data_IF_535447802777
#
_entry.id   IF_535447802777
#
_cell.length_a   1.000
_cell.length_b   1.000
_cell.length_c   1.000
_cell.angle_alpha   90.00
_cell.angle_beta   90.00
_cell.angle_gamma   90.00
#
_symmetry.space_group_name_H-M   'P 1'
#
loop_
_entity.id
_entity.type
_entity.pdbx_description
1 polymer ?
#
# COMPACT_ATOMS: atom_id res chain seq x y z
N UNK A 1 6.61 -13.77 -6.14
CA UNK A 1 6.95 -12.45 -6.79
C UNK A 1 6.92 -12.06 -5.29
N UNK A 2 7.92 -11.48 -4.23
CA UNK A 2 7.87 -10.65 -3.26
C UNK A 2 7.63 -9.53 -3.64
N UNK A 3 6.32 -8.66 -3.17
CA UNK A 3 5.46 -7.56 -3.09
C UNK A 3 6.87 -6.84 -2.32
N UNK A 4 7.75 -6.50 -2.81
CA UNK A 4 8.55 -5.21 -2.23
C UNK A 4 7.67 -4.17 -1.84
N UNK A 5 7.31 -3.69 -0.69
CA UNK A 5 6.35 -2.68 -0.27
C UNK A 5 7.97 -1.92 -0.50
N UNK A 6 7.67 -0.72 -1.07
CA UNK A 6 8.71 0.55 -1.42
C UNK A 6 9.12 1.44 -0.47
N UNK A 7 10.25 1.76 0.47
CA UNK A 7 9.80 2.10 1.36
C UNK A 7 9.17 3.46 1.45
N UNK A 8 9.09 4.64 1.85
CA UNK A 8 8.49 5.83 1.58
C UNK A 8 9.60 6.80 0.93
N UNK A 9 10.94 6.69 1.00
CA UNK A 9 12.03 7.05 0.85
C UNK A 9 12.23 6.73 -0.50
N UNK A 10 12.11 5.70 -0.93
CA UNK A 10 12.11 5.25 -2.27
C UNK A 10 10.95 5.73 -3.32
N UNK A 11 9.27 6.00 -2.64
CA UNK A 11 8.81 6.81 -3.76
C UNK A 11 8.87 7.96 -3.42
N UNK A 12 9.39 9.06 -2.26
CA UNK A 12 9.64 10.06 -2.88
C UNK A 12 10.89 10.51 -3.73
N UNK A 13 11.80 9.26 -3.32
CA UNK A 13 12.52 9.91 -4.60
C UNK A 13 12.32 9.71 -6.09
N UNK A 14 11.87 8.59 -6.74
CA UNK A 14 10.80 8.40 -7.55
C UNK A 14 10.14 9.64 -8.06
N UNK A 15 9.37 10.30 -7.12
CA UNK A 15 8.63 11.54 -7.55
C UNK A 15 9.24 12.42 -7.76
N UNK A 16 10.84 12.87 -6.61
CA UNK A 16 11.56 13.77 -7.16
C UNK A 16 12.39 13.95 -8.24
N UNK A 17 12.58 12.47 -8.45
CA UNK A 17 13.33 12.31 -9.72
C UNK A 17 12.36 12.68 -11.47
N UNK A 18 11.20 12.30 -10.88
CA UNK A 18 10.40 13.02 -12.01
C UNK A 18 10.31 14.79 -12.18
N UNK A 19 9.68 15.19 -11.25
CA UNK A 19 9.31 16.10 -10.82
C UNK A 19 9.84 17.74 -10.65
N UNK A 20 11.13 17.43 -10.27
CA UNK A 20 12.43 17.99 -10.00
C UNK A 20 12.69 18.72 -12.12
N UNK A 21 13.14 17.87 -12.61
CA UNK A 21 13.43 18.36 -14.36
C UNK A 21 12.31 19.17 -14.86
N UNK A 22 11.02 19.01 -14.58
CA UNK A 22 9.42 19.51 -14.74
C UNK A 22 9.64 21.14 -14.02
N UNK A 23 10.14 20.94 -13.26
CA UNK A 23 10.40 22.27 -12.06
C UNK A 23 11.25 23.06 -13.00
N UNK A 24 12.75 22.32 -13.05
CA UNK A 24 13.54 23.27 -13.86
C UNK A 24 12.86 24.08 -15.04
N UNK A 25 12.37 23.17 -16.01
CA UNK A 25 11.90 23.71 -17.15
C UNK A 25 11.01 24.87 -16.85
N UNK A 26 9.93 24.53 -16.23
CA UNK A 26 9.57 25.70 -15.75
C UNK A 26 9.81 27.01 -15.02
N UNK A 27 10.49 26.87 -14.60
CA UNK A 27 11.90 27.70 -14.10
C UNK A 27 12.53 28.28 -15.07
N UNK A 28 12.86 27.47 -16.51
CA UNK A 28 13.89 28.27 -17.02
C UNK A 28 12.50 28.71 -18.37
N UNK A 29 11.60 28.51 -18.31
CA UNK A 29 10.39 29.01 -19.80
C UNK A 29 9.89 30.54 -18.70
N UNK A 30 9.89 30.32 -17.38
CA UNK A 30 9.50 31.68 -16.82
C UNK A 30 10.54 32.86 -17.24
N UNK A 31 11.63 32.46 -17.02
CA UNK A 31 12.73 33.22 -17.28
C UNK A 31 12.99 33.90 -18.25
N UNK A 32 12.16 32.96 -19.90
CA UNK A 32 11.89 33.86 -21.02
C UNK A 32 10.84 34.66 -21.27
N UNK A 33 10.15 34.76 -20.48
CA UNK A 33 8.71 35.46 -20.92
C UNK A 33 8.08 36.49 -20.03
N UNK A 34 9.02 36.33 -18.68
CA UNK A 34 8.96 37.64 -17.91
C UNK A 34 10.00 38.49 -17.70
N UNK A 35 9.71 39.91 -17.27
CA UNK A 35 10.34 40.89 -17.10
C UNK A 35 10.60 40.83 -15.38
N UNK A 36 11.46 40.61 -14.63
CA UNK A 36 11.67 40.40 -13.38
C UNK A 36 12.79 41.39 -13.00
N UNK A 37 12.71 42.06 -11.65
CA UNK A 37 13.08 42.85 -11.23
C UNK A 37 14.76 41.76 -11.40
N UNK A 38 15.92 42.02 -11.61
CA UNK A 38 17.15 41.72 -11.59
C UNK A 38 17.43 40.87 -10.13
N UNK A 39 17.26 40.86 -9.08
CA UNK A 39 17.63 39.60 -7.66
C UNK A 39 16.14 38.89 -8.65
N UNK A 40 14.96 38.91 -8.65
CA UNK A 40 14.43 37.71 -9.08
C UNK A 40 14.91 36.66 -9.97
N UNK A 41 15.16 37.63 -11.15
CA UNK A 41 16.04 36.93 -12.52
C UNK A 41 17.16 35.91 -11.65
N UNK A 42 18.50 36.25 -10.67
CA UNK A 42 19.33 36.15 -10.48
C UNK A 42 19.31 34.51 -9.35
N UNK A 43 17.84 35.05 -8.63
CA UNK A 43 17.38 33.98 -7.36
C UNK A 43 16.77 32.73 -8.37
N UNK A 44 16.00 32.90 -9.41
CA UNK A 44 15.70 32.21 -10.08
C UNK A 44 16.79 31.07 -10.64
N UNK A 45 17.63 31.52 -11.17
CA UNK A 45 18.58 31.20 -11.77
C UNK A 45 19.29 30.29 -11.10
N UNK A 46 19.83 30.76 -9.95
CA UNK A 46 20.55 30.22 -8.73
C UNK A 46 19.91 28.74 -8.42
N UNK A 47 18.51 28.97 -8.16
CA UNK A 47 17.94 27.81 -7.87
C UNK A 47 17.63 26.86 -8.43
N UNK A 48 17.38 27.20 -10.35
CA UNK A 48 17.37 26.25 -11.37
C UNK A 48 18.89 25.48 -11.17
N UNK A 49 19.72 25.65 -10.96
CA UNK A 49 21.16 25.23 -10.83
C UNK A 49 21.34 24.09 -10.04
N UNK A 50 21.00 24.93 -8.45
CA UNK A 50 20.53 23.89 -6.93
C UNK A 50 19.93 23.11 -7.19
N UNK A 51 18.72 22.94 -7.93
CA UNK A 51 17.98 21.94 -8.16
C UNK A 51 18.66 20.99 -9.19
N UNK A 52 19.07 21.06 -10.38
CA UNK A 52 20.17 20.19 -11.16
C UNK A 52 20.93 19.43 -10.45
N UNK A 53 21.76 20.14 -9.45
CA UNK A 53 22.51 19.61 -8.48
C UNK A 53 22.19 18.77 -7.37
N UNK A 54 20.99 19.03 -6.78
CA UNK A 54 20.02 18.01 -6.53
C UNK A 54 19.09 17.07 -6.87
N UNK A 55 18.95 17.14 -8.14
CA UNK A 55 18.39 15.73 -9.08
C UNK A 55 19.61 14.83 -9.56
N UNK A 56 20.72 15.21 -9.00
CA UNK A 56 22.23 14.48 -9.58
C UNK A 56 22.21 13.81 -8.40
N UNK A 57 22.33 14.13 -7.26
CA UNK A 57 22.64 14.07 -5.83
C UNK A 57 21.44 12.76 -5.33
N UNK A 58 19.82 13.24 -5.72
CA UNK A 58 18.83 11.76 -5.50
C UNK A 58 18.76 11.05 -5.89
N UNK A 59 19.03 11.24 -7.27
CA UNK A 59 19.72 10.02 -8.46
C UNK A 59 21.03 8.81 -8.02
N UNK A 60 21.64 9.49 -7.57
CA UNK A 60 23.36 8.92 -6.52
C UNK A 60 22.49 8.37 -5.66
N UNK A 61 21.71 8.42 -4.70
CA UNK A 61 21.13 8.46 -3.20
C UNK A 61 22.16 8.93 -2.26
N UNK A 62 22.69 10.06 -2.69
CA UNK A 62 24.01 10.65 -1.76
C UNK A 62 22.60 11.64 -0.66
N UNK A 63 22.89 11.71 0.60
CA UNK A 63 22.39 12.82 1.85
C UNK A 63 20.60 13.09 1.14
N UNK A 64 19.99 12.03 0.81
CA UNK A 64 18.16 12.50 0.59
C UNK A 64 17.65 13.14 1.02
N UNK A 65 17.76 13.06 2.25
CA UNK A 65 17.25 14.06 3.62
C UNK A 65 18.12 15.43 3.65
N UNK A 66 19.17 15.23 3.47
CA UNK A 66 19.46 17.06 3.43
C UNK A 66 19.22 17.55 2.16
N UNK A 67 18.72 17.16 1.24
CA UNK A 67 18.34 17.43 -0.54
C UNK A 67 17.43 17.84 -0.24
N UNK A 68 16.14 16.94 0.62
CA UNK A 68 15.08 17.05 0.35
C UNK A 68 14.90 18.59 1.54
N UNK A 69 15.35 18.45 2.44
CA UNK A 69 15.29 19.76 3.02
C UNK A 69 15.71 21.43 2.78
N UNK A 70 17.02 21.12 2.31
CA UNK A 70 17.38 21.82 1.61
C UNK A 70 17.01 22.73 0.13
N UNK A 71 16.14 21.72 -0.57
CA UNK A 71 15.40 21.95 -1.58
C UNK A 71 14.08 22.77 -1.00
N UNK A 72 13.05 22.00 0.14
CA UNK A 72 12.17 23.11 0.59
C UNK A 72 12.45 24.69 1.08
N UNK A 73 13.95 24.48 1.30
CA UNK A 73 14.20 25.70 2.27
C UNK A 73 14.51 26.88 0.96
N UNK A 74 14.87 26.43 -0.13
CA UNK A 74 15.14 27.38 -1.02
C UNK A 74 13.99 27.87 -1.95
N UNK A 75 13.12 26.63 -2.22
CA UNK A 75 11.79 26.89 -2.63
C UNK A 75 11.03 27.50 -2.16
N UNK A 76 11.06 27.88 -0.69
CA UNK A 76 10.21 28.42 0.48
C UNK A 76 10.66 29.99 0.30
N UNK A 77 11.70 30.23 0.36
CA UNK A 77 12.48 31.62 0.09
C UNK A 77 12.19 32.17 -1.41
N UNK A 78 12.20 31.64 -2.31
CA UNK A 78 11.92 31.75 -3.34
C UNK A 78 10.53 32.13 -4.49
N UNK A 79 9.65 31.03 -3.57
CA UNK A 79 8.36 31.22 -3.01
C UNK A 79 7.73 32.36 -2.21
N UNK A 80 8.63 33.22 -1.25
CA UNK A 80 8.29 34.24 -0.57
C UNK A 80 8.72 35.73 -1.44
N UNK A 81 9.78 35.31 -2.36
CA UNK A 81 10.17 36.36 -2.49
C UNK A 81 9.15 36.98 -3.91
N UNK A 82 8.91 35.78 -4.42
CA UNK A 82 7.63 35.85 -5.70
C UNK A 82 6.77 36.79 -5.22
N UNK A 83 5.65 36.12 -4.27
CA UNK A 83 4.64 36.60 -3.72
C UNK A 83 5.14 38.29 -3.17
N UNK A 84 6.61 38.30 -2.98
CA UNK A 84 6.99 39.79 -2.16
C UNK A 84 6.93 40.69 -3.89
N UNK A 85 7.09 40.41 -4.50
CA UNK A 85 7.48 41.20 -5.77
C UNK A 85 5.93 41.28 -6.80
N UNK A 86 4.97 39.87 -6.76
CA UNK A 86 3.71 40.28 -7.14
C UNK A 86 2.92 41.16 -6.35
N UNK A 87 2.90 41.11 -5.10
CA UNK A 87 2.59 42.09 -4.19
C UNK A 87 2.97 44.10 -4.47
N UNK A 88 4.51 44.04 -4.66
CA UNK A 88 4.80 45.60 -5.03
C UNK A 88 4.52 45.69 -6.33
N UNK A 89 4.91 45.22 -7.05
CA UNK A 89 4.74 45.13 -8.88
C UNK A 89 3.50 45.35 -9.00
N UNK A 90 2.86 44.39 -8.99
CA UNK A 90 1.38 44.12 -9.32
C UNK A 90 0.31 44.57 -9.02
N UNK A 91 0.21 44.54 -7.44
CA UNK A 91 -1.24 45.17 -6.59
C UNK A 91 -0.62 46.33 -6.47
N UNK A 92 0.46 47.19 -6.11
CA UNK A 92 1.10 48.17 -5.81
C UNK A 92 0.94 49.30 -6.77
N UNK A 93 2.00 48.69 -7.76
CA UNK A 93 2.50 49.56 -8.75
C UNK A 93 1.44 50.09 -10.11
N UNK A 94 0.68 48.62 -10.30
CA UNK A 94 0.09 48.37 -11.76
C UNK A 94 -1.68 48.25 -11.29
N UNK A 95 -1.67 48.33 -10.30
CA UNK A 95 -3.24 47.92 -9.54
C UNK A 95 -4.17 46.66 -10.39
N UNK A 96 -3.25 46.03 -10.66
CA UNK A 96 -3.25 44.46 -10.86
C UNK A 96 -4.10 43.70 -9.68
N UNK A 97 -4.27 42.56 -10.28
CA UNK A 97 -4.32 41.15 -9.38
C UNK A 97 -2.79 40.70 -9.43
N UNK A 98 -2.95 39.49 -8.18
CA UNK A 98 -1.65 38.69 -8.09
C UNK A 98 -1.49 37.65 -9.29
N UNK A 99 0.08 38.18 -9.82
CA UNK A 99 0.33 37.26 -10.86
C UNK A 99 0.08 36.07 -10.89
N UNK A 100 0.49 35.16 -11.72
CA UNK A 100 0.29 33.56 -12.23
C UNK A 100 0.66 32.62 -11.10
N UNK A 101 2.16 33.22 -10.48
CA UNK A 101 3.05 32.15 -9.48
C UNK A 101 2.12 31.35 -8.13
N UNK A 102 1.00 31.73 -8.44
CA UNK A 102 -0.57 31.59 -7.58
C UNK A 102 -0.76 29.90 -8.30
N UNK A 103 -0.76 29.94 -9.00
CA UNK A 103 -0.89 28.47 -10.23
C UNK A 103 -0.26 27.37 -9.19
N UNK A 104 0.72 27.77 -8.83
CA UNK A 104 2.06 26.64 -8.29
C UNK A 104 1.63 26.53 -6.76
N UNK A 105 0.98 27.35 -5.93
CA UNK A 105 0.92 27.51 -4.49
C UNK A 105 0.31 25.67 -4.46
N UNK A 106 -0.80 25.15 -5.15
CA UNK A 106 -1.26 24.02 -4.76
C UNK A 106 0.21 22.51 -4.42
N UNK A 107 0.65 22.87 -5.80
CA UNK A 107 1.95 21.88 -5.66
C UNK A 107 3.05 22.33 -4.30
N UNK A 108 3.22 23.69 -4.44
CA UNK A 108 4.55 23.87 -3.04
C UNK A 108 3.70 23.37 -1.87
N UNK A 109 2.28 23.68 -1.46
CA UNK A 109 2.23 22.81 -0.49
C UNK A 109 2.01 21.65 -0.68
N UNK A 110 1.53 21.10 -1.43
CA UNK A 110 1.76 19.39 -1.93
C UNK A 110 3.58 19.17 -1.03
N UNK A 111 4.09 19.78 -1.41
CA UNK A 111 5.87 19.63 -1.63
C UNK A 111 5.95 19.58 -0.25
N UNK A 112 5.66 20.56 0.51
CA UNK A 112 5.73 20.63 1.87
C UNK A 112 5.15 19.33 3.04
N UNK A 113 4.36 18.92 2.55
CA UNK A 113 3.58 17.89 2.68
C UNK A 113 4.09 16.53 2.82
N UNK A 114 4.88 16.39 1.72
CA UNK A 114 5.63 15.46 1.25
C UNK A 114 6.97 15.30 1.69
N UNK A 115 7.49 16.49 2.20
CA UNK A 115 8.83 16.39 2.55
C UNK A 115 8.66 16.34 4.36
N UNK A 116 7.63 17.19 4.89
CA UNK A 116 7.81 17.55 6.42
C UNK A 116 6.56 15.98 6.74
N UNK A 117 5.99 15.47 6.04
CA UNK A 117 5.11 14.62 7.00
C UNK A 117 3.48 15.67 7.36
N UNK A 118 2.52 15.16 7.80
CA UNK A 118 1.14 15.86 8.25
C UNK A 118 1.45 16.84 9.16
N UNK A 119 2.37 16.54 10.54
CA UNK A 119 2.42 17.17 11.50
C UNK A 119 3.36 18.66 11.28
N UNK A 120 4.25 18.21 10.48
CA UNK A 120 5.23 19.32 10.95
C UNK A 120 5.01 19.94 9.31
N UNK A 121 4.09 19.61 8.63
CA UNK A 121 3.93 20.26 7.17
C UNK A 121 2.72 21.41 7.89
N UNK A 122 1.54 20.83 8.00
CA UNK A 122 0.63 21.82 8.82
C UNK A 122 1.05 22.92 9.19
N UNK A 123 1.97 22.84 10.37
CA UNK A 123 2.59 23.74 11.03
C UNK A 123 3.45 24.74 10.17
N UNK A 124 4.65 24.07 9.01
CA UNK A 124 5.24 24.97 8.31
C UNK A 124 4.61 25.91 7.22
N UNK A 125 3.26 25.19 6.82
CA UNK A 125 2.19 25.82 5.77
C UNK A 125 1.47 26.57 6.40
N UNK A 126 1.37 26.64 7.96
CA UNK A 126 0.56 28.11 8.81
C UNK A 126 1.77 29.23 8.64
N UNK A 127 3.23 28.57 8.94
CA UNK A 127 4.56 29.85 8.99
C UNK A 127 4.38 30.49 7.30
N UNK A 128 4.31 29.67 6.88
CA UNK A 128 4.67 30.70 5.00
C UNK A 128 3.17 31.21 5.25
N UNK A 129 1.81 30.85 5.42
CA UNK A 129 0.64 31.54 4.92
C UNK A 129 0.88 32.78 5.91
N UNK A 130 1.41 32.83 7.62
CA UNK A 130 1.43 33.63 8.20
C UNK A 130 2.46 34.69 7.60
N UNK A 131 3.39 34.30 7.26
CA UNK A 131 4.52 35.28 6.15
C UNK A 131 4.27 36.14 4.86
N UNK A 132 3.46 35.52 4.33
CA UNK A 132 2.33 36.07 3.09
C UNK A 132 1.40 37.53 3.37
N UNK A 133 0.83 36.44 4.65
CA UNK A 133 -0.54 37.34 5.39
C UNK A 133 0.74 38.82 5.47
N UNK A 134 1.40 38.99 6.39
CA UNK A 134 2.29 39.86 6.90
C UNK A 134 3.00 40.43 6.04
N UNK A 135 3.41 40.51 4.74
CA UNK A 135 3.86 40.81 3.54
C UNK A 135 2.91 41.63 3.10
N UNK A 136 1.49 40.70 2.58
CA UNK A 136 0.34 41.60 2.36
C UNK A 136 -0.40 42.79 3.56
N UNK A 137 -0.15 42.95 4.43
CA UNK A 137 -0.99 44.17 5.43
C UNK A 137 0.21 44.98 5.70
N UNK A 138 2.01 44.70 5.32
CA UNK A 138 2.71 45.99 5.37
C UNK A 138 1.88 46.97 4.38
N UNK A 139 1.92 46.11 2.52
CA UNK A 139 1.46 47.20 1.59
C UNK A 139 0.23 47.80 1.58
N UNK A 140 -0.57 47.33 2.85
CA UNK A 140 -2.55 47.47 2.61
C UNK A 140 -2.56 49.04 2.77
N UNK A 141 -1.94 49.76 3.24
CA UNK A 141 -2.57 51.21 2.75
C UNK A 141 -2.56 51.68 1.20
N UNK A 142 -1.61 51.09 0.31
CA UNK A 142 -1.50 51.40 -0.95
C UNK A 142 -2.06 50.64 -1.88
N UNK A 143 -3.73 49.98 -1.26
CA UNK A 143 -3.73 49.26 -2.37
C UNK A 143 -5.63 49.86 -2.69
N UNK A 144 -5.72 49.30 -4.16
CA UNK A 144 -6.87 50.12 -4.82
C UNK A 144 -8.33 48.44 -4.21
N UNK A 145 -9.53 49.01 -4.36
CA UNK A 145 -10.77 47.64 -4.13
C UNK A 145 -10.50 46.76 -4.47
N UNK A 146 -9.85 46.80 -6.20
CA UNK A 146 -9.66 45.70 -6.69
C UNK A 146 -8.82 44.46 -6.66
N UNK A 147 -7.33 45.10 -5.94
CA UNK A 147 -6.18 44.29 -5.33
C UNK A 147 -6.56 43.57 -4.04
N UNK A 148 -6.93 44.28 -3.34
CA UNK A 148 -7.86 43.55 -1.96
C UNK A 148 -8.35 42.62 -2.37
N UNK A 149 -9.35 42.39 -3.35
CA UNK A 149 -10.36 41.22 -3.46
C UNK A 149 -9.25 40.01 -3.93
N UNK A 150 -8.33 40.05 -4.76
CA UNK A 150 -6.86 39.24 -5.21
C UNK A 150 -6.54 38.31 -4.18
N UNK A 151 -6.10 39.11 -3.20
CA UNK A 151 -5.11 39.59 -2.30
C UNK A 151 -6.08 38.43 -1.13
N UNK A 152 -6.92 38.64 -0.81
CA UNK A 152 -8.01 38.05 0.29
C UNK A 152 -8.45 36.66 -0.62
N UNK A 153 -8.44 36.37 -1.70
CA UNK A 153 -9.19 34.64 -2.65
C UNK A 153 -8.27 34.26 -2.60
N UNK A 154 -6.26 34.23 -2.57
CA UNK A 154 -5.11 34.43 -2.14
C UNK A 154 -4.69 33.81 -0.89
N UNK A 155 -5.25 34.26 -0.25
CA UNK A 155 -4.87 33.78 1.20
C UNK A 155 -5.85 32.88 1.70
N UNK A 156 -7.30 32.59 1.38
CA UNK A 156 -8.70 32.01 1.30
C UNK A 156 -8.14 30.59 1.26
N UNK A 157 -7.75 30.71 -0.68
CA UNK A 157 -7.05 29.30 -1.29
C UNK A 157 -6.34 28.68 -0.75
N UNK A 158 -5.03 29.67 -0.27
CA UNK A 158 -4.12 28.85 0.67
C UNK A 158 -4.22 28.17 2.00
N UNK A 159 -5.58 28.42 2.67
CA UNK A 159 -6.30 28.15 4.19
C UNK A 159 -6.56 26.62 3.43
N UNK A 160 -7.64 26.55 2.24
CA UNK A 160 -8.27 25.55 2.14
C UNK A 160 -7.19 24.44 1.43
N UNK A 161 -6.34 24.74 0.33
CA UNK A 161 -5.37 24.14 0.34
C UNK A 161 -4.51 23.15 1.43
N UNK A 162 -4.00 23.90 2.72
CA UNK A 162 -3.31 23.52 3.63
C UNK A 162 -4.69 22.64 4.17
N UNK A 163 -5.52 22.65 4.44
CA UNK A 163 -6.56 21.77 5.10
C UNK A 163 -6.72 20.49 3.93
N UNK A 164 -6.97 20.92 2.72
CA UNK A 164 -7.32 19.78 1.72
C UNK A 164 -6.38 18.92 1.77
N UNK A 165 -4.85 19.37 1.56
CA UNK A 165 -3.53 18.19 1.63
C UNK A 165 -3.42 17.57 2.87
N UNK A 166 -3.74 18.63 3.94
CA UNK A 166 -3.94 17.42 5.46
C UNK A 166 -4.64 16.74 5.55
N UNK A 167 -5.90 16.48 4.98
CA UNK A 167 -6.96 16.00 5.68
C UNK A 167 -6.79 14.46 4.46
N UNK A 168 -6.42 14.78 3.41
CA UNK A 168 -5.84 14.07 2.26
C UNK A 168 -4.67 12.67 2.70
N UNK A 169 -3.81 13.45 3.26
CA UNK A 169 -2.76 12.41 4.05
C UNK A 169 -2.90 12.02 5.22
N UNK A 170 -4.08 12.44 5.96
CA UNK A 170 -4.51 11.91 7.17
C UNK A 170 -5.52 10.35 6.62
N UNK A 171 -6.51 10.66 5.61
CA UNK A 171 -7.52 9.37 4.99
C UNK A 171 -6.42 8.59 3.67
N UNK A 172 -5.46 8.51 3.53
CA UNK A 172 -4.32 8.21 3.16
C UNK A 172 -3.43 7.33 4.31
N UNK A 173 -3.00 7.83 5.19
CA UNK A 173 -2.52 6.92 6.34
C UNK A 173 -3.38 6.03 6.90
N UNK A 174 -4.79 6.41 7.28
CA UNK A 174 -5.71 5.65 7.02
C UNK A 174 -6.06 3.93 6.69
N UNK A 175 -6.17 4.73 5.77
CA UNK A 175 -6.13 3.81 4.27
C UNK A 175 -4.65 2.44 4.75
N UNK A 176 -3.83 3.51 4.53
CA UNK A 176 -2.45 2.20 4.66
C UNK A 176 -2.98 1.38 5.89
N UNK A 177 -2.84 1.99 7.03
CA UNK A 177 -3.37 1.04 8.61
C UNK A 177 -4.02 0.21 8.49
N UNK A 178 -5.39 0.47 7.83
CA UNK A 178 -6.49 -0.55 7.54
C UNK A 178 -6.37 -1.70 6.28
N UNK A 179 -5.40 -1.28 5.83
CA UNK A 179 -5.12 -2.16 5.10
C UNK A 179 -3.83 -3.19 5.40
N UNK A 180 -2.72 -2.81 6.31
CA UNK A 180 -1.92 -3.73 7.06
C UNK A 180 -3.01 -4.32 8.12
N UNK A 181 -3.68 -3.69 8.77
CA UNK A 181 -4.36 -4.88 9.52
C UNK A 181 -5.11 -5.76 9.23
N UNK A 182 -5.77 -5.41 8.07
CA UNK A 182 -6.70 -6.37 7.52
C UNK A 182 -5.95 -7.62 6.66
N UNK A 183 -4.41 -7.44 5.91
CA UNK A 183 -3.95 -8.54 5.48
C UNK A 183 -3.03 -9.16 7.09
N UNK A 184 -2.90 -8.42 7.84
CA UNK A 184 -2.18 -9.09 9.11
C UNK A 184 -3.68 -10.15 9.66
N UNK A 185 -4.90 -9.47 9.55
CA UNK A 185 -6.39 -10.66 10.25
C UNK A 185 -6.66 -11.50 9.21
N UNK A 186 -5.91 -11.72 8.38
CA UNK A 186 -6.35 -12.75 7.75
C UNK A 186 -5.25 -13.82 6.36
N UNK A 187 -4.15 -13.63 6.71
CA UNK A 187 -2.98 -14.24 6.75
C UNK A 187 -2.15 -14.98 7.65
N UNK A 188 -2.61 -16.45 7.45
CA UNK A 188 -1.42 -16.63 8.70
C UNK A 188 0.23 -16.58 8.72
N UNK A 189 0.72 -15.80 9.54
CA UNK A 189 2.23 -15.67 10.01
C UNK A 189 3.25 -16.14 9.74
N UNK A 190 3.32 -17.46 9.52
CA UNK A 190 4.21 -18.57 9.40
C UNK A 190 4.33 -18.95 7.75
N UNK A 191 2.57 -19.75 7.37
CA UNK A 191 2.96 -20.31 5.76
C UNK A 191 2.28 -19.57 5.10
N UNK A 192 2.08 -18.33 5.05
CA UNK A 192 1.52 -16.91 4.70
C UNK A 192 0.75 -17.24 3.60
N UNK A 193 -0.61 -18.51 4.03
CA UNK A 193 -1.63 -18.56 3.10
C UNK A 193 -2.61 -17.66 4.39
N UNK A 194 -3.88 -18.08 3.49
CA UNK A 194 -5.20 -17.34 4.11
C UNK A 194 -5.46 -18.25 5.70
N UNK A 195 -5.88 -17.58 7.32
CA UNK A 195 -5.96 -18.24 8.32
C UNK A 195 -6.99 -18.54 8.08
N UNK A 196 -7.41 -19.12 8.97
CA UNK A 196 -8.56 -19.89 9.94
C UNK A 196 -9.78 -18.87 9.16
N UNK A 197 -9.58 -17.78 9.96
CA UNK A 197 -10.97 -16.33 9.78
C UNK A 197 -11.06 -15.79 8.75
N UNK A 198 -10.04 -16.20 7.44
CA UNK A 198 -10.21 -15.80 6.07
C UNK A 198 -10.85 -16.76 5.24
N UNK A 199 -10.91 -18.08 5.75
CA UNK A 199 -11.53 -19.52 5.54
C UNK A 199 -12.63 -19.46 5.47
N UNK A 200 -13.15 -18.99 6.83
CA UNK A 200 -14.54 -18.99 7.36
C UNK A 200 -15.34 -17.89 6.92
N UNK A 201 -14.81 -16.86 6.46
CA UNK A 201 -15.67 -15.78 5.36
C UNK A 201 -15.80 -16.39 4.22
N UNK A 202 -14.51 -17.07 3.43
CA UNK A 202 -14.63 -17.42 2.20
C UNK A 202 -16.23 -18.47 2.14
N UNK A 203 -15.81 -19.45 3.17
CA UNK A 203 -16.95 -20.32 3.44
C UNK A 203 -18.34 -19.85 3.31
N UNK A 204 -18.43 -18.92 4.34
CA UNK A 204 -19.19 -18.24 4.47
C UNK A 204 -20.55 -17.68 2.61
N UNK A 205 -19.23 -17.29 2.03
CA UNK A 205 -19.46 -16.74 0.43
C UNK A 205 -19.85 -17.75 -0.74
N UNK A 206 -19.02 -19.03 -0.43
CA UNK A 206 -19.23 -19.79 -1.19
C UNK A 206 -20.50 -20.82 -0.77
N UNK A 207 -20.63 -20.87 0.35
CA UNK A 207 -21.53 -21.94 0.74
C UNK A 207 -23.62 -20.86 0.43
N UNK A 208 -23.20 -19.25 0.52
CA UNK A 208 -24.23 -18.78 0.22
C UNK A 208 -24.66 -19.00 -1.46
N UNK A 209 -23.48 -19.04 -2.06
CA UNK A 209 -23.55 -19.59 -3.61
C UNK A 209 -23.88 -20.70 -3.88
N UNK A 210 -23.56 -22.06 -3.09
CA UNK A 210 -24.19 -23.18 -3.44
C UNK A 210 -25.38 -23.17 -3.06
N UNK A 211 -26.13 -22.20 -2.23
CA UNK A 211 -27.53 -22.56 -1.66
C UNK A 211 -28.47 -21.78 -2.49
N UNK A 212 -27.87 -20.53 -3.34
CA UNK A 212 -28.67 -19.73 -4.22
C UNK A 212 -28.72 -19.88 -5.90
N UNK A 213 -27.27 -20.12 -6.23
CA UNK A 213 -27.12 -20.53 -7.35
C UNK A 213 -26.84 -21.52 -7.68
N UNK A 214 -27.07 -23.03 -7.21
CA UNK A 214 -26.42 -24.04 -7.07
C UNK A 214 -25.17 -24.48 -7.49
N UNK A 215 -24.08 -23.63 -7.33
CA UNK A 215 -22.75 -23.79 -7.43
C UNK A 215 -22.38 -24.76 -6.96
N UNK A 216 -21.74 -26.04 -7.35
CA UNK A 216 -20.82 -26.72 -6.73
C UNK A 216 -20.13 -26.15 -6.10
N UNK A 217 -19.46 -26.65 -5.13
CA UNK A 217 -18.91 -26.35 -3.32
C UNK A 217 -18.75 -27.91 -2.93
N UNK A 218 -17.24 -28.21 -3.19
CA UNK A 218 -16.21 -28.89 -2.17
C UNK A 218 -15.40 -28.63 -1.34
N UNK A 219 -15.32 -29.21 -0.15
CA UNK A 219 -14.24 -28.84 1.14
C UNK A 219 -13.15 -29.91 0.82
N UNK A 220 -11.87 -29.83 1.15
CA UNK A 220 -11.20 -30.83 1.09
C UNK A 220 -10.26 -30.20 2.70
N UNK A 221 -10.30 -30.91 3.61
CA UNK A 221 -9.18 -30.80 5.06
C UNK A 221 -8.05 -31.51 4.62
N UNK A 222 -7.32 -31.06 5.45
CA UNK A 222 -5.60 -31.24 4.97
C UNK A 222 -5.14 -31.77 6.42
N UNK A 223 -4.18 -32.91 6.60
CA UNK A 223 -3.22 -32.95 7.70
C UNK A 223 -1.96 -33.46 7.33
N UNK A 224 -1.20 -32.79 7.68
CA UNK A 224 0.31 -33.32 8.00
C UNK A 224 0.67 -34.31 8.17
N UNK A 225 1.12 -35.60 8.42
CA UNK A 225 0.63 -36.83 8.70
C UNK A 225 1.96 -36.68 10.20
N UNK A 226 2.02 -37.37 10.96
CA UNK A 226 3.14 -37.45 12.11
C UNK A 226 3.67 -35.87 12.10
N UNK A 227 2.99 -35.04 12.20
CA UNK A 227 3.79 -33.62 12.64
C UNK A 227 4.54 -33.61 13.86
N UNK A 228 3.68 -33.73 14.90
CA UNK A 228 3.92 -33.70 16.29
C UNK A 228 5.75 -34.73 16.47
N UNK A 229 5.86 -36.14 15.89
CA UNK A 229 7.23 -36.94 16.01
C UNK A 229 8.07 -35.78 15.24
N UNK A 230 7.94 -35.07 14.18
CA UNK A 230 8.81 -34.25 13.44
C UNK A 230 9.49 -32.89 14.66
N UNK A 231 8.02 -32.50 15.50
CA UNK A 231 8.74 -31.19 16.25
C UNK A 231 9.77 -32.06 17.35
N UNK A 232 8.84 -33.46 18.14
CA UNK A 232 10.09 -34.10 19.19
C UNK A 232 11.00 -34.40 18.72
N UNK A 233 11.42 -34.54 17.31
CA UNK A 233 12.35 -35.13 16.67
C UNK A 233 13.78 -34.16 16.57
N UNK A 234 13.05 -33.03 15.52
CA UNK A 234 14.07 -32.05 15.10
C UNK A 234 13.74 -30.52 15.74
N UNK A 235 12.83 -30.19 16.72
CA UNK A 235 12.56 -29.04 16.87
C UNK A 235 11.62 -28.45 16.23
N UNK A 236 10.95 -27.45 16.61
CA UNK A 236 9.52 -26.71 16.14
C UNK A 236 10.24 -25.91 15.42
N UNK A 237 11.20 -25.78 15.23
CA UNK A 237 12.08 -24.54 14.17
C UNK A 237 12.21 -25.56 12.61
N UNK A 238 12.36 -26.38 12.93
CA UNK A 238 12.20 -27.26 11.59
C UNK A 238 10.50 -27.77 11.27
N UNK A 239 9.75 -27.91 12.45
CA UNK A 239 8.70 -28.34 12.10
C UNK A 239 8.13 -26.74 11.14
N UNK A 240 8.57 -26.07 11.53
CA UNK A 240 8.04 -24.73 10.98
C UNK A 240 8.55 -24.37 9.69
N UNK A 241 9.81 -24.43 9.23
CA UNK A 241 10.02 -25.09 7.87
C UNK A 241 9.28 -25.57 7.12
N UNK A 242 9.03 -27.46 7.76
CA UNK A 242 8.07 -28.16 7.33
C UNK A 242 6.71 -27.23 6.84
N UNK A 243 6.12 -26.88 7.95
CA UNK A 243 4.40 -26.60 7.81
C UNK A 243 4.68 -25.04 6.09
N UNK A 244 5.71 -24.41 6.46
CA UNK A 244 5.90 -22.98 5.17
C UNK A 244 5.86 -23.96 3.92
N UNK A 245 6.99 -25.03 3.79
CA UNK A 245 6.95 -26.13 2.91
C UNK A 245 5.85 -26.63 2.11
N UNK A 246 5.34 -27.51 2.93
CA UNK A 246 4.29 -28.15 2.92
C UNK A 246 2.95 -27.23 2.09
N UNK A 247 2.55 -26.02 2.83
CA UNK A 247 2.04 -24.95 2.33
C UNK A 247 1.99 -24.31 0.88
N UNK A 248 3.48 -24.17 0.45
CA UNK A 248 3.87 -23.95 -0.38
C UNK A 248 3.47 -25.11 -1.75
N UNK A 249 4.03 -26.21 -1.76
CA UNK A 249 3.44 -27.70 -2.27
C UNK A 249 2.08 -27.12 -2.52
N UNK A 250 1.54 -27.21 -1.37
CA UNK A 250 -0.30 -27.39 -1.85
C UNK A 250 -0.65 -25.97 -2.84
N UNK A 251 0.11 -25.17 -2.40
CA UNK A 251 -0.63 -23.48 -3.23
C UNK A 251 0.01 -23.37 -4.50
N UNK A 252 1.22 -24.47 -5.09
CA UNK A 252 1.47 -24.29 -6.54
C UNK A 252 0.62 -25.55 -7.21
N UNK A 253 -0.22 -26.15 -6.80
CA UNK A 253 -0.73 -27.33 -6.97
C UNK A 253 -2.66 -26.24 -7.76
N UNK A 254 -2.50 -25.57 -6.29
CA UNK A 254 -4.09 -25.09 -6.92
C UNK A 254 -3.98 -24.02 -7.83
N UNK A 255 -5.57 -23.85 -8.91
CA UNK A 255 -5.78 -23.40 -9.64
C UNK A 255 -6.69 -21.73 -9.03
N UNK A 256 -6.86 -20.79 -9.64
CA UNK A 256 -6.87 -19.56 -9.29
C UNK A 256 -8.24 -19.37 -8.44
N UNK A 257 -9.44 -20.09 -8.73
CA UNK A 257 -10.78 -20.20 -8.09
C UNK A 257 -10.87 -21.16 -7.09
N UNK A 258 -9.84 -21.50 -6.60
CA UNK A 258 -9.44 -22.63 -4.78
C UNK A 258 -9.39 -21.90 -4.23
N UNK A 259 -9.72 -21.68 -2.78
CA UNK A 259 -9.50 -21.11 -2.12
C UNK A 259 -8.79 -21.81 -0.90
N UNK A 260 -7.04 -21.66 -0.55
CA UNK A 260 -6.49 -22.28 0.50
C UNK A 260 -6.34 -21.77 1.91
N UNK A 261 -6.05 -22.14 2.41
CA UNK A 261 -5.77 -21.94 3.85
C UNK A 261 -4.98 -22.60 5.09
N UNK A 262 -4.37 -21.96 6.20
CA UNK A 262 -4.28 -23.36 7.40
C UNK A 262 -5.42 -23.06 8.40
N UNK A 263 -6.15 -24.24 8.55
CA UNK A 263 -7.44 -24.28 9.50
C UNK A 263 -7.01 -24.36 10.89
N UNK A 264 -5.86 -24.89 11.40
CA UNK A 264 -5.28 -25.29 12.73
C UNK A 264 -3.83 -25.37 12.50
N UNK A 265 -3.28 -25.97 13.37
CA UNK A 265 -2.02 -25.82 13.94
C UNK A 265 -1.19 -26.79 12.73
N UNK A 266 -1.41 -27.96 12.24
CA UNK A 266 -0.81 -28.72 11.00
C UNK A 266 -1.95 -29.35 10.22
N UNK A 267 -3.28 -28.50 10.14
CA UNK A 267 -4.24 -28.91 9.31
C UNK A 267 -4.55 -27.34 8.11
N UNK A 268 -4.97 -27.58 7.36
CA UNK A 268 -5.42 -26.62 6.36
C UNK A 268 -6.72 -27.26 5.32
N UNK A 269 -7.20 -26.34 4.83
CA UNK A 269 -8.19 -26.39 4.09
C UNK A 269 -8.33 -25.88 2.32
N UNK A 270 -8.82 -26.71 1.65
CA UNK A 270 -9.18 -26.29 0.28
C UNK A 270 -11.29 -25.72 0.52
N UNK A 271 -11.27 -24.95 -0.14
CA UNK A 271 -12.88 -25.03 -0.87
C UNK A 271 -12.23 -24.56 -2.31
N UNK A 272 -13.42 -25.65 -3.16
CA UNK A 272 -12.97 -25.84 -4.36
C UNK A 272 -14.53 -26.06 -4.72
N UNK A 273 -14.87 -25.13 -6.34
CA UNK A 273 -16.28 -24.72 -6.61
C UNK A 273 -16.03 -25.89 -7.72
N UNK A 274 -15.85 -26.98 -7.17
CA UNK A 274 -16.24 -28.25 -8.03
C UNK A 274 -16.62 -29.24 -7.61
N UNK A 275 -17.54 -30.05 -8.41
CA UNK A 275 -17.98 -31.21 -7.93
C UNK A 275 -17.38 -32.30 -7.05
N UNK A 276 -17.87 -33.45 -6.25
CA UNK A 276 -17.13 -34.47 -5.19
C UNK A 276 -15.80 -35.00 -6.39
N UNK A 277 -16.17 -35.35 -7.43
CA UNK A 277 -15.43 -36.18 -8.16
C UNK A 277 -14.26 -34.79 -8.55
N UNK A 278 -14.37 -34.45 -8.62
CA UNK A 278 -13.29 -33.40 -9.51
C UNK A 278 -12.27 -32.81 -7.94
N UNK A 279 -13.21 -32.72 -7.05
CA UNK A 279 -12.01 -32.21 -5.41
C UNK A 279 -11.49 -33.33 -5.04
N UNK A 280 -11.92 -34.26 -5.08
CA UNK A 280 -11.32 -35.86 -5.07
C UNK A 280 -10.47 -36.01 -5.76
N UNK A 281 -10.30 -36.03 -7.22
CA UNK A 281 -9.16 -35.92 -8.02
C UNK A 281 -8.43 -34.77 -7.84
N UNK A 282 -8.49 -33.56 -7.41
CA UNK A 282 -7.53 -32.83 -7.02
C UNK A 282 -6.80 -33.10 -5.47
N UNK A 283 -7.69 -33.48 -4.55
CA UNK A 283 -6.73 -33.93 -3.50
C UNK A 283 -6.18 -34.70 -3.32
N UNK A 284 -6.06 -36.33 -4.41
CA UNK A 284 -4.99 -36.68 -5.04
C UNK A 284 -3.99 -36.29 -5.55
N UNK A 285 -4.21 -35.31 -6.35
CA UNK A 285 -2.98 -34.66 -6.72
C UNK A 285 -2.32 -34.06 -5.94
N UNK A 286 -2.49 -33.39 -4.79
CA UNK A 286 -2.34 -32.45 -3.83
C UNK A 286 -1.15 -33.90 -2.92
N UNK A 287 -1.93 -34.91 -2.51
CA UNK A 287 -1.32 -35.85 -2.02
C UNK A 287 -0.41 -36.90 -2.43
N UNK A 288 -0.42 -36.81 -4.36
CA UNK A 288 0.70 -37.33 -4.78
C UNK A 288 2.17 -36.44 -4.47
N UNK A 289 1.61 -35.06 -4.90
CA UNK A 289 2.54 -33.61 -5.01
C UNK A 289 3.18 -33.85 -3.91
N UNK A 290 3.15 -33.57 -2.31
CA UNK A 290 2.96 -33.98 -1.47
C UNK A 290 3.87 -35.04 -1.35
N UNK A 291 3.61 -36.36 -1.38
CA UNK A 291 4.14 -37.45 -1.26
C UNK A 291 5.96 -37.27 -2.21
N UNK A 292 6.01 -36.75 -3.14
CA UNK A 292 6.88 -36.98 -4.29
C UNK A 292 7.55 -35.78 -3.78
N UNK A 293 7.22 -34.58 -3.21
CA UNK A 293 7.95 -33.87 -2.73
C UNK A 293 9.15 -34.19 -1.60
N UNK A 294 10.38 -33.42 -2.18
CA UNK A 294 11.74 -33.59 -1.34
C UNK A 294 11.80 -32.05 -0.28
N UNK A 295 11.39 -32.64 0.81
CA UNK A 295 11.42 -31.74 1.83
C UNK A 295 12.48 -31.79 2.73
N UNK A 296 13.22 -30.44 2.66
CA UNK A 296 15.05 -29.92 2.92
C UNK A 296 15.23 -31.12 4.45
N UNK A 297 14.44 -30.53 5.06
CA UNK A 297 14.79 -31.33 6.48
C UNK A 297 14.16 -33.03 6.54
N UNK A 298 13.13 -33.68 5.90
CA UNK A 298 12.75 -34.63 6.19
C UNK A 298 12.75 -35.43 5.36
N UNK A 299 12.83 -36.47 5.05
CA UNK A 299 12.54 -37.74 4.18
C UNK A 299 10.96 -38.36 4.47
N UNK A 300 10.23 -38.71 3.01
CA UNK A 300 8.76 -39.19 3.18
C UNK A 300 7.73 -38.48 4.05
N UNK A 301 7.56 -37.34 3.94
CA UNK A 301 6.67 -36.67 4.38
C UNK A 301 5.00 -36.78 3.59
N UNK A 302 4.18 -37.17 4.30
CA UNK A 302 2.73 -37.14 3.65
C UNK A 302 1.39 -36.66 4.39
N UNK A 303 0.78 -36.50 3.51
CA UNK A 303 -0.78 -35.84 3.99
C UNK A 303 -1.97 -36.76 4.09
N UNK A 304 -2.63 -36.65 4.61
CA UNK A 304 -4.35 -37.64 4.87
C UNK A 304 -4.99 -36.16 4.51
N UNK A 305 -6.33 -36.63 4.04
CA UNK A 305 -7.33 -36.08 3.19
C UNK A 305 -8.38 -35.93 3.98
N UNK A 306 -9.64 -35.32 3.91
CA UNK A 306 -10.88 -35.52 4.09
C UNK A 306 -11.88 -34.39 2.79
N UNK A 307 -12.47 -35.12 2.07
CA UNK A 307 -13.26 -34.87 0.98
C UNK A 307 -14.69 -34.73 1.39
N UNK A 308 -15.40 -33.71 1.39
CA UNK A 308 -16.95 -33.70 1.50
C UNK A 308 -17.50 -32.10 0.31
N UNK A 309 -18.52 -32.86 -0.04
CA UNK A 309 -19.34 -31.83 -0.73
C UNK A 309 -20.62 -31.68 -0.51
N UNK A 310 -21.18 -29.97 -1.04
CA UNK A 310 -22.37 -29.72 -0.48
C UNK A 310 -23.45 -30.24 -1.04
N UNK A 311 -24.32 -30.56 -0.22
CA UNK A 311 -25.57 -31.17 -0.48
C UNK A 311 -26.89 -30.10 -0.14
N UNK A 312 -27.72 -30.04 -0.91
CA UNK A 312 -29.28 -28.88 -0.29
C UNK A 312 -29.49 -29.19 0.96
N UNK A 313 -29.59 -28.24 1.64
CA UNK A 313 -30.02 -28.82 2.91
C UNK A 313 -29.27 -28.88 4.49
N UNK A 314 -27.79 -28.68 3.43
CA UNK A 314 -26.48 -28.47 4.45
C UNK A 314 -26.25 -27.26 5.31
N UNK A 315 -25.54 -27.22 6.65
CA UNK A 315 -25.47 -26.03 7.21
C UNK A 315 -24.07 -26.23 6.77
N UNK A 316 -23.49 -25.05 7.02
CA UNK A 316 -21.54 -24.78 6.64
C UNK A 316 -20.85 -26.15 7.97
N UNK A 317 -21.65 -26.20 9.04
CA UNK A 317 -20.98 -26.97 10.05
C UNK A 317 -21.08 -28.54 9.71
N UNK A 318 -22.59 -29.27 8.98
CA UNK A 318 -22.50 -30.01 8.49
C UNK A 318 -21.81 -30.58 7.64
N UNK A 319 -21.48 -29.71 6.47
CA UNK A 319 -20.24 -29.92 5.47
C UNK A 319 -18.65 -30.09 6.11
N UNK A 320 -18.69 -29.23 7.11
CA UNK A 320 -17.01 -29.52 7.45
C UNK A 320 -17.10 -30.84 8.33
N UNK A 321 -18.11 -31.07 9.13
CA UNK A 321 -18.23 -32.02 9.90
C UNK A 321 -18.13 -33.81 9.25
N UNK A 322 -18.77 -33.45 7.84
CA UNK A 322 -18.33 -34.78 7.04
C UNK A 322 -16.77 -34.68 6.17
N UNK A 323 -16.37 -33.79 5.96
CA UNK A 323 -14.87 -33.69 5.90
C UNK A 323 -13.95 -34.26 6.50
N UNK A 324 -14.23 -33.60 8.10
CA UNK A 324 -13.49 -34.17 9.00
C UNK A 324 -13.57 -35.66 9.44
N UNK A 325 -15.01 -36.28 9.13
CA UNK A 325 -14.93 -37.69 9.14
C UNK A 325 -14.04 -38.67 8.67
N UNK A 326 -14.20 -37.68 7.00
CA UNK A 326 -13.48 -38.78 6.32
C UNK A 326 -12.10 -38.90 6.60
N UNK A 327 -11.36 -37.47 6.86
CA UNK A 327 -10.20 -37.00 7.33
C UNK A 327 -9.61 -37.61 8.32
N UNK A 328 -10.61 -38.19 9.60
CA UNK A 328 -10.80 -39.07 10.32
C UNK A 328 -9.96 -40.75 10.10
N UNK A 329 -11.05 -41.28 8.73
CA UNK A 329 -10.81 -42.42 8.53
C UNK A 329 -9.52 -42.75 7.96
N UNK A 330 -8.98 -41.29 7.23
CA UNK A 330 -7.82 -41.51 6.46
C UNK A 330 -6.62 -41.65 7.23
N UNK A 331 -6.71 -41.20 7.92
CA UNK A 331 -5.59 -40.67 9.12
C UNK A 331 -5.45 -42.46 10.29
N UNK A 332 -6.67 -43.00 10.01
CA UNK A 332 -7.15 -44.25 10.34
C UNK A 332 -6.50 -45.70 9.91
N UNK A 333 -6.87 -45.47 8.78
CA UNK A 333 -6.70 -46.56 8.14
C UNK A 333 -5.20 -46.53 7.48
N UNK A 334 -4.14 -45.64 7.68
CA UNK A 334 -2.55 -46.12 7.43
C UNK A 334 -2.30 -44.77 7.06
N UNK A 335 -2.99 -43.48 6.89
CA UNK A 335 -2.10 -42.26 6.48
C UNK A 335 -2.17 -42.01 4.84
N UNK A 336 -2.03 -41.07 4.43
CA UNK A 336 -1.47 -40.73 3.28
C UNK A 336 -2.71 -41.45 2.02
N UNK A 337 -3.76 -40.85 2.26
CA UNK A 337 -4.90 -41.21 1.53
C UNK A 337 -5.57 -40.13 1.14
N UNK A 338 -6.59 -40.13 0.20
CA UNK A 338 -7.95 -39.13 0.35
C UNK A 338 -9.25 -40.32 0.60
N UNK A 339 -9.73 -40.15 1.85
CA UNK A 339 -11.46 -40.43 2.00
C UNK A 339 -12.50 -39.19 1.46
N UNK A 340 -13.49 -39.71 1.61
CA UNK A 340 -14.43 -38.79 0.74
C UNK A 340 -15.86 -39.25 1.58
N UNK A 341 -16.45 -38.52 2.00
CA UNK A 341 -17.73 -38.09 2.66
C UNK A 341 -19.13 -38.15 1.68
#
# INVERSE_FOLDING_TARGET
VPNHIESLDELKRKIYLFTAPLIILALFLNNLTEYYAVISYYLSVTLAFYLIFSWIMIYKRWYFRFIELSNLFLVSLYQLNQYYQSVQVNLVERNDSISDFVIWMPLYVVYIYLTLGRKKGILFSFLVWALTAHIGIQFAPSYEPNSVDSLIQYHVANIVYIFVFYYAQFAFGMFSELKTIKSTAYIDPLTEVQNRRKLDLNLDLYWEKANTTKQELSVILIVLDNFKKINDQFGHDVGDRVLREFSQVISNTLRNDEIFGRWGGEEFMVLSPASLLNARKLAEHIRYCIEKHRFHDISNLTGSFGVSHYIPGDTKETLIKRADIALYEAKSEGKNQVRVC
#
